data_IF_717341068487
#
_entry.id   IF_717341068487
#
_cell.length_a   1.000
_cell.length_b   1.000
_cell.length_c   1.000
_cell.angle_alpha   90.00
_cell.angle_beta   90.00
_cell.angle_gamma   90.00
#
_symmetry.space_group_name_H-M   'P 1'
#
loop_
_entity.id
_entity.type
_entity.pdbx_description
1 polymer ?
#
# COMPACT_ATOMS: atom_id res chain seq x y z
N UNK A 1 -70.97 36.18 -31.13
CA UNK A 1 -70.60 36.20 -29.91
C UNK A 1 -69.12 36.09 -29.79
N UNK A 2 -68.26 37.70 -29.96
CA UNK A 2 -67.98 38.27 -28.81
C UNK A 2 -66.89 37.53 -27.75
N UNK A 3 -66.31 37.82 -26.89
CA UNK A 3 -64.93 39.11 -27.42
C UNK A 3 -64.28 39.09 -26.04
N UNK A 4 -62.72 39.34 -26.02
CA UNK A 4 -62.06 40.34 -26.99
C UNK A 4 -60.93 39.55 -28.07
N UNK A 5 -59.57 39.86 -28.18
CA UNK A 5 -58.76 41.48 -27.92
C UNK A 5 -58.26 42.26 -26.91
N UNK A 6 -57.28 42.58 -26.72
CA UNK A 6 -55.79 42.49 -27.76
C UNK A 6 -55.02 43.19 -26.88
N UNK A 7 -53.85 43.21 -26.88
CA UNK A 7 -52.81 43.94 -27.01
C UNK A 7 -52.34 45.32 -26.20
N UNK A 8 -51.21 45.59 -25.55
CA UNK A 8 -50.08 46.52 -26.25
C UNK A 8 -49.06 46.53 -25.23
N UNK A 9 -47.73 46.45 -25.40
CA UNK A 9 -47.09 47.38 -26.42
C UNK A 9 -46.27 48.54 -25.54
N UNK A 10 -44.86 48.32 -25.25
CA UNK A 10 -43.83 49.51 -25.75
C UNK A 10 -42.76 49.31 -24.20
N UNK A 11 -41.39 49.25 -24.72
CA UNK A 11 -39.77 49.93 -24.63
C UNK A 11 -40.26 51.02 -24.49
N UNK A 12 -39.17 51.75 -23.41
CA UNK A 12 -38.14 52.52 -23.90
C UNK A 12 -37.70 53.24 -21.71
N UNK A 13 -36.51 53.11 -21.74
CA UNK A 13 -35.14 54.26 -21.20
C UNK A 13 -35.83 54.58 -19.79
N UNK A 14 -34.50 54.48 -19.48
CA UNK A 14 -33.70 55.69 -18.55
C UNK A 14 -33.85 56.65 -17.46
N UNK A 15 -34.05 57.44 -16.64
CA UNK A 15 -33.17 58.16 -16.30
C UNK A 15 -32.56 57.71 -14.35
N UNK A 16 -30.86 58.47 -14.00
CA UNK A 16 -30.98 58.32 -12.76
C UNK A 16 -31.22 59.35 -11.91
N UNK A 17 -31.11 58.96 -10.46
CA UNK A 17 -30.49 59.83 -9.88
C UNK A 17 -29.81 59.02 -8.10
N UNK A 18 -29.29 59.88 -7.41
CA UNK A 18 -27.93 59.70 -7.12
C UNK A 18 -28.33 59.59 -5.33
N UNK A 19 -27.51 58.84 -4.36
CA UNK A 19 -27.58 58.69 -3.14
C UNK A 19 -26.04 58.00 -2.34
N UNK A 20 -25.01 58.65 -2.56
CA UNK A 20 -23.81 58.41 -1.70
C UNK A 20 -24.21 57.92 0.11
N UNK A 21 -23.91 56.93 -0.05
CA UNK A 21 -23.81 56.91 2.17
C UNK A 21 -22.53 55.78 2.11
N UNK A 22 -21.66 56.54 2.28
CA UNK A 22 -20.15 56.01 3.61
C UNK A 22 -20.37 54.71 3.69
N UNK A 23 -18.90 53.70 3.43
CA UNK A 23 -18.79 53.01 3.87
C UNK A 23 -17.83 52.76 5.67
N UNK A 24 -18.86 52.16 6.46
CA UNK A 24 -17.89 52.28 8.37
C UNK A 24 -17.37 51.20 8.16
N UNK A 25 -16.32 51.00 8.50
CA UNK A 25 -15.30 49.90 8.63
C UNK A 25 -15.63 49.72 10.16
N UNK A 26 -16.64 48.64 10.66
CA UNK A 26 -16.97 48.55 12.07
C UNK A 26 -15.55 47.25 12.31
N UNK A 27 -14.47 47.00 12.86
CA UNK A 27 -13.45 46.47 13.30
C UNK A 27 -14.04 44.81 13.77
N UNK A 28 -14.57 43.79 13.13
CA UNK A 28 -14.62 42.77 13.47
C UNK A 28 -14.05 42.47 14.59
N UNK A 29 -14.38 41.96 15.76
CA UNK A 29 -13.83 41.71 17.36
C UNK A 29 -13.84 40.40 17.19
N UNK A 30 -12.69 39.97 16.79
CA UNK A 30 -12.35 38.10 17.33
C UNK A 30 -12.45 38.01 18.37
N UNK A 31 -14.11 37.38 18.55
CA UNK A 31 -13.96 37.23 20.08
C UNK A 31 -13.52 35.84 19.63
N UNK A 32 -12.48 34.90 20.39
CA UNK A 32 -11.94 33.64 20.09
C UNK A 32 -12.57 32.91 20.83
N UNK A 33 -13.82 32.25 20.05
CA UNK A 33 -14.76 31.05 20.73
C UNK A 33 -14.06 30.11 20.78
N UNK A 34 -13.50 29.16 21.75
CA UNK A 34 -12.54 27.95 21.44
C UNK A 34 -13.19 26.97 20.69
N UNK A 35 -13.00 26.88 19.05
CA UNK A 35 -13.38 25.57 18.72
C UNK A 35 -12.78 24.13 19.74
N UNK A 36 -13.09 23.27 20.43
CA UNK A 36 -13.12 22.15 20.78
C UNK A 36 -12.72 21.72 19.99
N UNK A 37 -11.34 21.13 19.72
CA UNK A 37 -10.54 20.07 18.65
C UNK A 37 -11.65 19.40 19.05
N UNK A 38 -12.32 18.57 18.61
CA UNK A 38 -13.39 17.09 18.56
C UNK A 38 -12.05 15.62 18.77
N UNK A 39 -12.19 15.03 20.26
CA UNK A 39 -11.18 14.57 20.37
C UNK A 39 -11.47 13.16 19.63
N UNK A 40 -11.26 13.15 18.26
CA UNK A 40 -11.77 11.44 17.33
C UNK A 40 -10.77 10.58 17.64
N UNK A 41 -11.63 9.62 18.76
CA UNK A 41 -11.05 8.51 18.97
C UNK A 41 -11.29 7.72 18.19
N UNK A 42 -9.83 7.29 17.33
CA UNK A 42 -9.83 6.35 16.36
C UNK A 42 -9.69 4.39 16.70
N UNK A 43 -10.60 3.92 17.50
CA UNK A 43 -10.54 2.88 17.64
C UNK A 43 -10.37 1.85 16.44
N UNK A 44 -8.91 1.25 16.50
CA UNK A 44 -8.54 0.11 15.21
C UNK A 44 -9.16 -1.37 15.93
N UNK A 45 -9.82 -2.25 14.97
CA UNK A 45 -10.31 -3.55 15.21
C UNK A 45 -9.44 -4.17 13.97
N UNK A 46 -9.21 -5.53 14.33
CA UNK A 46 -8.66 -6.65 13.67
C UNK A 46 -9.99 -7.47 12.96
N UNK A 47 -10.20 -7.69 11.57
CA UNK A 47 -11.49 -7.99 11.34
C UNK A 47 -10.91 -9.14 10.21
N UNK A 48 -12.06 -9.88 9.95
CA UNK A 48 -11.62 -11.19 8.94
C UNK A 48 -12.37 -10.56 7.44
N UNK A 49 -12.00 -11.02 6.54
CA UNK A 49 -12.12 -10.55 5.11
C UNK A 49 -13.02 -10.57 4.71
N UNK A 50 -13.18 -9.71 4.28
CA UNK A 50 -15.14 -9.17 3.57
C UNK A 50 -15.43 -8.76 2.61
N UNK A 51 -16.92 -8.92 1.42
CA UNK A 51 -16.97 -8.63 0.51
C UNK A 51 -17.47 -6.79 0.86
N UNK A 52 -17.75 -5.61 1.92
CA UNK A 52 -18.01 -5.20 2.39
C UNK A 52 -16.93 -4.38 2.12
N UNK A 53 -15.26 -4.58 2.14
CA UNK A 53 -14.53 -3.80 2.15
C UNK A 53 -13.77 -4.15 0.48
N UNK A 54 -14.40 -4.43 -0.01
CA UNK A 54 -13.95 -4.61 -1.81
C UNK A 54 -13.52 -3.43 -2.35
N UNK A 55 -14.46 -2.18 -2.06
CA UNK A 55 -13.65 -1.06 -2.05
C UNK A 55 -12.40 -0.40 -1.82
N UNK A 56 -12.07 -0.56 -0.45
CA UNK A 56 -10.94 -0.19 -0.02
C UNK A 56 -9.45 -1.34 -0.16
N UNK A 57 -9.68 -2.28 -0.12
CA UNK A 57 -8.85 -3.44 -0.35
C UNK A 57 -8.62 -3.22 -2.19
N UNK A 58 -9.49 -3.53 -2.68
CA UNK A 58 -9.14 -2.93 -4.47
C UNK A 58 -8.52 -1.38 -4.73
N UNK A 59 -8.46 -0.49 -3.69
CA UNK A 59 -7.87 1.23 -4.20
C UNK A 59 -6.45 0.52 -3.69
N UNK A 60 -6.13 -0.21 -2.45
CA UNK A 60 -4.60 -0.46 -2.18
C UNK A 60 -4.11 -1.48 -3.16
N UNK A 61 -4.98 -1.78 -3.97
CA UNK A 61 -4.13 -3.50 -5.52
C UNK A 61 -4.44 -2.73 -6.70
N UNK A 62 -4.74 -1.65 -6.75
CA UNK A 62 -5.35 -0.91 -8.07
C UNK A 62 -4.01 -0.67 -8.81
N UNK A 63 -2.95 -0.35 -8.11
CA UNK A 63 -1.47 -0.19 -8.76
C UNK A 63 -0.29 -1.63 -8.27
N UNK A 64 -0.72 -2.38 -7.97
CA UNK A 64 -0.22 -3.71 -7.77
C UNK A 64 0.67 -4.12 -8.90
N UNK A 65 0.32 -4.58 -10.15
CA UNK A 65 1.25 -4.58 -11.23
C UNK A 65 1.59 -3.15 -11.76
N UNK A 66 2.75 -2.69 -11.73
CA UNK A 66 3.24 -1.59 -11.89
C UNK A 66 3.36 -1.21 -13.31
N UNK A 67 2.75 -0.50 -14.45
CA UNK A 67 3.22 -0.52 -16.14
C UNK A 67 2.06 -0.87 -16.49
N UNK A 68 1.09 -1.04 -16.05
CA UNK A 68 0.07 -2.40 -16.66
C UNK A 68 -1.47 -1.93 -16.00
N UNK A 69 -2.12 -2.12 -16.64
CA UNK A 69 -3.84 -2.42 -16.63
C UNK A 69 -3.82 -4.00 -16.05
N UNK A 70 -4.58 -4.81 -15.40
CA UNK A 70 -4.84 -5.98 -14.60
C UNK A 70 -5.77 -5.79 -13.94
N UNK A 71 -6.79 -7.42 -13.64
CA UNK A 71 -7.52 -7.68 -13.35
C UNK A 71 -7.73 -7.05 -11.59
N UNK A 72 -7.41 -5.63 -11.21
CA UNK A 72 -7.51 -5.80 -9.84
C UNK A 72 -9.21 -5.25 -9.14
N UNK A 73 -9.82 -5.61 -9.89
CA UNK A 73 -11.46 -6.06 -9.33
C UNK A 73 -11.37 -7.37 -8.85
N UNK A 74 -10.71 -8.18 -9.65
CA UNK A 74 -10.59 -9.90 -9.51
C UNK A 74 -9.84 -10.36 -8.51
N UNK A 75 -8.76 -9.78 -8.34
CA UNK A 75 -7.58 -10.00 -7.09
C UNK A 75 -9.06 -9.31 -6.06
N UNK A 76 -9.47 -8.37 -5.91
CA UNK A 76 -10.10 -7.67 -4.65
C UNK A 76 -11.16 -8.39 -4.66
N UNK A 77 -11.74 -9.60 -4.92
CA UNK A 77 -13.17 -10.42 -4.52
C UNK A 77 -12.44 -11.29 -4.26
N UNK A 78 -11.35 -11.88 -4.45
CA UNK A 78 -10.40 -13.27 -4.33
C UNK A 78 -9.67 -13.14 -2.63
N UNK A 79 -9.27 -12.00 -2.27
CA UNK A 79 -9.30 -11.04 -1.18
C UNK A 79 -10.22 -11.18 -0.50
N UNK A 80 -11.16 -10.61 -0.71
CA UNK A 80 -12.63 -10.53 0.20
C UNK A 80 -13.71 -11.75 0.35
N UNK A 81 -13.10 -12.63 -0.55
CA UNK A 81 -13.66 -14.31 -0.29
C UNK A 81 -12.30 -15.19 0.55
N UNK A 82 -10.93 -14.66 0.75
CA UNK A 82 -10.16 -15.24 1.43
C UNK A 82 -10.61 -15.49 3.07
N UNK A 83 -11.28 -15.66 3.25
CA UNK A 83 -11.56 -16.10 4.93
C UNK A 83 -10.92 -16.98 6.19
N UNK A 84 -10.05 -17.66 5.41
CA UNK A 84 -9.11 -18.64 6.49
C UNK A 84 -8.23 -18.39 6.70
N UNK A 85 -7.66 -17.15 6.18
CA UNK A 85 -6.46 -16.53 5.99
C UNK A 85 -6.01 -15.15 5.45
N UNK A 86 -6.52 -14.18 5.95
CA UNK A 86 -6.15 -12.88 5.88
C UNK A 86 -6.72 -12.12 7.47
N UNK A 87 -6.22 -10.80 7.53
CA UNK A 87 -6.71 -10.19 8.59
C UNK A 87 -6.87 -8.65 8.14
N UNK A 88 -7.73 -7.60 8.09
CA UNK A 88 -7.68 -6.68 7.71
C UNK A 88 -7.96 -5.29 9.36
N UNK A 89 -7.22 -4.59 9.31
CA UNK A 89 -7.31 -3.32 9.82
C UNK A 89 -8.35 -2.39 9.42
N UNK A 90 -9.33 -1.74 10.55
CA UNK A 90 -10.61 -1.74 10.01
C UNK A 90 -11.30 -0.76 11.48
N UNK A 91 -12.46 0.13 11.13
CA UNK A 91 -12.97 -0.33 12.59
C UNK A 91 -14.63 -0.96 12.39
N UNK A 92 -15.16 -1.34 13.57
CA UNK A 92 -16.33 -2.39 13.21
C UNK A 92 -17.31 -1.95 12.81
N UNK A 93 -17.91 -0.99 12.57
CA UNK A 93 -19.23 -0.28 11.78
C UNK A 93 -18.78 0.00 10.88
N UNK A 94 -17.49 0.14 10.32
CA UNK A 94 -17.17 1.30 8.36
C UNK A 94 -16.76 0.01 7.89
N UNK A 95 -16.83 0.08 6.74
CA UNK A 95 -16.47 -0.64 4.90
C UNK A 95 -14.59 -0.62 4.61
N UNK A 96 -14.38 0.56 5.92
CA UNK A 96 -13.04 1.01 5.61
C UNK A 96 -12.26 0.34 6.29
N UNK A 97 -11.06 -0.16 5.40
CA UNK A 97 -9.74 -0.72 5.50
C UNK A 97 -8.70 0.38 5.65
N UNK A 98 -7.44 0.63 6.30
CA UNK A 98 -6.59 0.95 6.51
C UNK A 98 -5.51 0.30 6.34
N UNK A 99 -5.26 -0.92 6.53
CA UNK A 99 -4.07 -2.01 5.81
C UNK A 99 -4.82 -3.21 6.09
N UNK A 100 -4.14 -3.77 5.51
CA UNK A 100 -4.49 -5.86 5.42
C UNK A 100 -2.91 -6.53 5.47
N UNK A 101 -3.12 -8.05 5.86
CA UNK A 101 -2.22 -8.61 5.45
C UNK A 101 -2.90 -9.66 4.94
N UNK A 102 -2.43 -11.11 4.00
CA UNK A 102 -3.07 -12.52 3.31
C UNK A 102 -2.46 -13.26 2.68
N UNK A 103 -2.79 -14.13 2.40
CA UNK A 103 -1.59 -15.08 1.61
C UNK A 103 -2.90 -16.11 1.05
N UNK A 104 -2.12 -15.72 -0.51
CA UNK A 104 -3.28 -16.52 -1.58
C UNK A 104 -2.32 -17.70 -2.10
N UNK A 105 -3.07 -19.24 -2.19
CA UNK A 105 -2.80 -20.32 -3.10
C UNK A 105 -2.39 -19.77 -4.57
N UNK A 106 -1.17 -19.65 -5.12
CA UNK A 106 -1.29 -19.49 -6.34
C UNK A 106 -1.85 -20.57 -7.50
N UNK A 107 -1.51 -21.65 -6.85
CA UNK A 107 -1.61 -23.06 -7.15
C UNK A 107 -3.01 -23.59 -7.65
N UNK A 108 -4.37 -23.22 -6.82
CA UNK A 108 -5.33 -23.76 -6.93
C UNK A 108 -6.29 -22.27 -7.43
N UNK A 109 -5.82 -21.17 -7.04
CA UNK A 109 -6.45 -19.95 -7.60
C UNK A 109 -6.76 -19.88 -8.94
N UNK A 110 -7.91 -20.46 -9.85
CA UNK A 110 -7.64 -20.02 -11.03
C UNK A 110 -8.85 -18.86 -11.58
N UNK A 111 -7.37 -17.84 -11.66
CA UNK A 111 -8.29 -16.54 -12.11
C UNK A 111 -6.86 -15.55 -13.09
N UNK A 112 -8.05 -15.03 -14.01
CA UNK A 112 -6.97 -14.11 -14.49
C UNK A 112 -6.01 -12.76 -13.83
N UNK A 113 -6.63 -12.68 -13.05
CA UNK A 113 -5.48 -11.72 -11.85
C UNK A 113 -4.34 -12.72 -11.72
N UNK A 114 -4.23 -13.81 -10.96
CA UNK A 114 -3.43 -14.96 -10.52
C UNK A 114 -2.24 -15.20 -11.67
N UNK A 115 -3.37 -15.22 -13.23
CA UNK A 115 -2.17 -15.52 -14.06
C UNK A 115 -1.59 -14.29 -14.60
N UNK A 116 -1.93 -13.23 -14.64
CA UNK A 116 -1.57 -11.94 -15.27
C UNK A 116 -0.36 -11.40 -14.07
N UNK A 117 -0.45 -11.83 -12.45
CA UNK A 117 0.23 -11.74 -11.44
C UNK A 117 2.18 -12.86 -11.85
N UNK A 118 1.88 -13.53 -12.12
CA UNK A 118 2.63 -15.00 -12.59
C UNK A 118 2.80 -14.29 -14.11
N UNK A 119 2.27 -14.26 -15.01
CA UNK A 119 2.96 -13.47 -16.33
C UNK A 119 4.05 -11.98 -16.13
N UNK A 120 3.31 -11.22 -15.49
CA UNK A 120 4.40 -9.96 -15.00
C UNK A 120 5.23 -10.20 -14.12
N UNK A 121 5.29 -11.31 -13.06
CA UNK A 121 6.89 -11.39 -12.66
C UNK A 121 7.36 -12.38 -12.63
N UNK A 122 7.29 -13.39 -14.02
CA UNK A 122 8.09 -14.17 -15.08
C UNK A 122 8.87 -12.85 -15.77
N UNK A 123 8.12 -12.30 -16.94
CA UNK A 123 8.64 -11.61 -17.46
C UNK A 123 9.65 -9.93 -16.74
N UNK A 124 9.65 -9.63 -15.58
CA UNK A 124 10.14 -8.74 -14.95
C UNK A 124 11.48 -9.49 -14.66
N UNK A 125 11.49 -11.10 -14.30
CA UNK A 125 12.53 -11.81 -13.82
C UNK A 125 13.39 -11.91 -15.03
N UNK A 126 12.74 -12.38 -16.24
CA UNK A 126 13.70 -12.90 -17.25
C UNK A 126 14.52 -11.46 -17.94
N UNK A 127 13.99 -10.27 -17.60
CA UNK A 127 14.63 -9.12 -17.93
C UNK A 127 16.10 -8.75 -16.74
N UNK A 128 15.51 -8.87 -15.42
CA UNK A 128 16.03 -8.18 -14.18
C UNK A 128 16.42 -9.35 -13.30
N UNK A 129 16.43 -10.47 -13.17
CA UNK A 129 16.38 -11.65 -12.16
C UNK A 129 17.38 -12.36 -12.65
N UNK A 130 18.85 -12.28 -12.00
CA UNK A 130 20.06 -13.16 -12.03
C UNK A 130 19.77 -14.55 -11.70
N UNK A 131 18.65 -14.79 -10.57
CA UNK A 131 18.41 -16.13 -10.03
C UNK A 131 16.90 -16.46 -10.71
N UNK A 132 16.88 -16.06 -12.19
CA UNK A 132 15.75 -16.60 -12.93
C UNK A 132 15.31 -18.51 -13.04
N UNK A 133 16.16 -18.84 -13.56
CA UNK A 133 16.27 -20.20 -13.54
C UNK A 133 15.52 -20.49 -11.70
N UNK A 134 15.90 -20.20 -11.15
CA UNK A 134 15.44 -20.79 -9.60
C UNK A 134 14.26 -19.99 -9.23
N UNK A 135 13.78 -18.79 -9.74
CA UNK A 135 12.50 -18.60 -9.32
C UNK A 135 11.79 -19.89 -10.90
N UNK A 136 12.23 -20.06 -11.74
CA UNK A 136 10.99 -20.85 -12.28
C UNK A 136 11.08 -22.35 -11.65
N UNK A 137 12.00 -22.97 -11.53
CA UNK A 137 12.40 -24.05 -10.12
C UNK A 137 10.95 -24.25 -9.35
N UNK A 138 11.11 -23.14 -8.64
CA UNK A 138 9.93 -22.95 -7.72
C UNK A 138 8.77 -22.71 -7.98
N UNK A 139 8.77 -21.93 -8.81
CA UNK A 139 7.39 -22.30 -9.87
C UNK A 139 6.60 -23.38 -10.71
N UNK A 140 7.46 -25.06 -10.63
CA UNK A 140 7.10 -25.90 -11.15
C UNK A 140 6.28 -26.58 -10.27
N UNK A 141 6.27 -26.42 -8.36
CA UNK A 141 5.26 -26.52 -7.62
C UNK A 141 4.59 -25.41 -6.98
N UNK A 142 3.74 -24.68 -8.04
CA UNK A 142 3.02 -23.45 -7.75
C UNK A 142 2.21 -23.80 -6.53
N UNK A 143 1.33 -24.91 -6.17
CA UNK A 143 0.29 -25.33 -5.31
C UNK A 143 1.30 -25.11 -3.41
N UNK A 144 2.67 -24.75 -3.78
CA UNK A 144 3.76 -24.72 -2.67
C UNK A 144 3.66 -23.28 -2.16
N UNK A 145 3.51 -22.15 -3.22
CA UNK A 145 3.57 -20.69 -3.27
C UNK A 145 2.51 -20.08 -2.69
N UNK A 146 2.41 -19.14 -1.92
CA UNK A 146 1.73 -17.96 -1.51
C UNK A 146 1.45 -16.70 -2.33
N UNK A 147 0.81 -16.28 -2.86
CA UNK A 147 1.20 -15.06 -3.14
C UNK A 147 0.63 -14.01 -1.73
N UNK A 148 1.75 -13.29 -1.08
CA UNK A 148 1.45 -12.55 0.11
C UNK A 148 1.85 -11.04 -0.10
N UNK A 149 -0.12 -10.66 0.31
CA UNK A 149 -0.21 -9.69 -0.01
C UNK A 149 0.02 -8.62 1.29
N UNK A 150 0.68 -7.58 1.49
CA UNK A 150 0.47 -6.77 2.78
C UNK A 150 0.60 -5.29 2.58
N UNK A 151 -0.41 -4.84 2.63
CA UNK A 151 -0.96 -3.34 2.37
C UNK A 151 -1.64 -2.17 3.21
N UNK A 152 -0.97 -1.24 3.37
CA UNK A 152 -1.42 -0.27 4.52
C UNK A 152 -1.29 1.28 4.03
N UNK A 153 -2.28 1.97 4.94
CA UNK A 153 -2.11 3.76 4.37
C UNK A 153 -0.45 4.11 5.14
N UNK A 154 0.01 5.00 4.52
CA UNK A 154 1.52 5.32 5.50
C UNK A 154 1.34 5.73 6.28
N UNK A 155 0.99 6.31 7.14
CA UNK A 155 0.62 6.66 8.53
C UNK A 155 -0.43 6.01 9.10
N UNK A 156 -0.29 4.08 8.85
CA UNK A 156 -0.58 3.43 9.96
C UNK A 156 -0.18 3.07 11.23
N UNK A 157 -0.26 3.35 12.58
CA UNK A 157 0.64 3.26 14.25
C UNK A 157 1.57 1.96 13.74
N UNK A 158 2.44 2.23 14.16
CA UNK A 158 3.52 1.30 13.78
C UNK A 158 3.20 0.00 14.45
N UNK A 159 2.78 0.51 15.96
CA UNK A 159 2.14 -0.90 17.11
C UNK A 159 1.26 -1.30 16.46
N UNK A 160 0.55 -1.30 14.88
CA UNK A 160 -0.51 -2.17 14.85
C UNK A 160 0.20 -3.01 13.48
N UNK A 161 1.25 -2.80 12.78
CA UNK A 161 2.07 -3.86 12.24
C UNK A 161 2.33 -5.09 12.55
N UNK A 162 3.42 -5.30 14.20
CA UNK A 162 3.31 -6.83 14.47
C UNK A 162 2.20 -7.38 14.84
N UNK A 163 1.04 -6.56 14.52
CA UNK A 163 -0.24 -7.22 15.19
C UNK A 163 -0.44 -8.19 13.97
N UNK A 164 -0.37 -7.37 13.06
CA UNK A 164 -1.46 -7.90 11.88
C UNK A 164 -0.21 -8.97 11.32
N UNK A 165 0.61 -9.21 11.08
CA UNK A 165 1.91 -10.44 11.51
C UNK A 165 1.41 -11.23 11.85
N UNK A 166 1.52 -11.09 13.66
CA UNK A 166 0.97 -12.09 14.25
C UNK A 166 -0.41 -12.73 14.59
N UNK A 167 -1.21 -11.96 13.89
CA UNK A 167 -2.38 -12.53 13.28
C UNK A 167 -2.48 -13.61 12.45
N UNK A 168 -2.02 -12.73 11.23
CA UNK A 168 -1.80 -13.92 10.10
C UNK A 168 -1.04 -15.47 10.62
N UNK A 169 0.04 -15.31 11.76
CA UNK A 169 0.54 -16.66 11.94
C UNK A 169 -0.28 -17.18 13.09
N UNK A 170 -1.30 -16.65 13.64
CA UNK A 170 -2.05 -17.39 14.52
C UNK A 170 -3.18 -17.68 13.78
N UNK A 171 -3.47 -17.42 12.62
CA UNK A 171 -4.70 -17.97 11.55
C UNK A 171 -3.92 -19.57 10.85
N UNK A 172 -2.59 -19.37 10.50
CA UNK A 172 -2.32 -20.23 9.96
C UNK A 172 -1.97 -20.95 10.59
N UNK A 173 -1.62 -21.03 12.00
CA UNK A 173 -1.61 -21.98 13.04
C UNK A 173 -2.92 -22.61 13.89
N UNK A 174 -3.71 -22.30 13.46
CA UNK A 174 -5.55 -22.49 13.56
C UNK A 174 -6.03 -23.27 12.38
N UNK A 175 -5.63 -22.83 11.00
CA UNK A 175 -6.19 -23.48 10.42
C UNK A 175 -5.34 -24.47 9.57
N UNK A 176 -3.97 -25.15 9.95
CA UNK A 176 -3.42 -26.20 10.32
C UNK A 176 -3.68 -27.50 11.33
N UNK A 177 -4.82 -26.78 12.46
CA UNK A 177 -5.54 -27.82 13.44
C UNK A 177 -6.52 -28.32 12.48
N UNK A 178 -6.97 -27.39 12.43
CA UNK A 178 -8.73 -27.12 11.81
C UNK A 178 -9.36 -28.01 10.63
N UNK A 179 -8.62 -27.10 9.56
CA UNK A 179 -8.39 -28.21 8.28
C UNK A 179 -6.62 -28.35 7.69
N UNK A 180 -6.08 -29.12 8.04
CA UNK A 180 -5.02 -29.77 7.79
C UNK A 180 -4.52 -30.02 6.16
N UNK A 181 -6.06 -30.15 5.71
CA UNK A 181 -6.60 -30.66 3.84
C UNK A 181 -6.37 -29.20 3.10
N UNK A 182 -6.24 -28.35 3.85
CA UNK A 182 -6.82 -26.56 3.24
C UNK A 182 -5.32 -26.57 2.00
N UNK A 183 -5.20 -26.15 1.40
CA UNK A 183 -4.24 -25.99 0.17
C UNK A 183 -3.07 -24.55 0.92
N UNK A 184 -3.51 -24.12 1.99
CA UNK A 184 -2.90 -22.79 2.36
C UNK A 184 -1.84 -23.31 3.26
N UNK A 185 -2.41 -24.56 4.23
CA UNK A 185 -1.13 -24.97 5.38
C UNK A 185 0.23 -25.65 4.65
N UNK A 186 -0.02 -26.20 3.79
CA UNK A 186 1.18 -26.69 2.86
C UNK A 186 1.74 -25.90 1.41
N UNK A 187 2.15 -24.68 2.25
CA UNK A 187 2.68 -23.15 1.54
C UNK A 187 4.07 -23.87 1.82
N UNK A 188 5.37 -23.93 0.98
CA UNK A 188 6.45 -23.73 1.30
C UNK A 188 7.67 -22.22 1.25
N UNK A 189 6.95 -21.64 0.36
CA UNK A 189 7.10 -20.17 -0.25
C UNK A 189 6.59 -19.25 0.13
N UNK A 190 6.66 -17.57 0.27
CA UNK A 190 5.81 -16.26 -0.01
C UNK A 190 6.32 -15.67 -1.66
N UNK A 191 5.73 -15.57 -2.05
CA UNK A 191 5.83 -14.39 -3.24
C UNK A 191 5.31 -13.30 -2.77
N UNK A 192 6.33 -12.04 -2.56
CA UNK A 192 6.18 -10.46 -2.24
C UNK A 192 6.20 -9.78 -3.68
N UNK A 193 5.60 -8.31 -3.50
CA UNK A 193 5.27 -7.61 -4.42
C UNK A 193 5.68 -6.12 -4.06
N UNK A 194 6.43 -5.86 -4.18
CA UNK A 194 6.58 -4.61 -3.08
C UNK A 194 7.33 -3.15 -3.47
N UNK A 195 7.63 -2.29 -2.85
CA UNK A 195 8.21 -1.14 -3.60
C UNK A 195 9.68 -0.72 -2.36
N UNK A 196 10.67 0.21 -2.61
CA UNK A 196 11.69 0.47 -1.73
C UNK A 196 12.52 1.50 -2.77
N UNK A 197 13.25 2.30 -2.25
CA UNK A 197 13.49 3.26 -2.59
C UNK A 197 15.04 3.75 -2.52
N UNK A 198 15.85 4.45 -2.95
CA UNK A 198 17.23 4.78 -2.93
C UNK A 198 17.22 6.25 -3.33
N UNK A 199 17.88 7.00 -2.13
CA UNK A 199 18.89 8.37 -2.71
C UNK A 199 19.12 8.57 -3.58
N UNK A 200 19.32 9.69 -4.66
CA UNK A 200 19.87 10.07 -5.99
C UNK A 200 21.32 10.56 -5.96
N UNK A 201 22.29 9.50 -6.06
CA UNK A 201 23.66 9.87 -5.46
C UNK A 201 24.12 10.76 -6.19
N UNK A 202 23.88 11.84 -7.17
CA UNK A 202 24.18 12.55 -7.39
C UNK A 202 25.14 13.73 -7.17
N UNK A 203 23.94 14.07 -5.48
CA UNK A 203 24.37 14.65 -4.45
C UNK A 203 25.58 14.21 -3.86
N UNK A 204 26.15 13.15 -3.36
CA UNK A 204 26.67 12.80 -2.48
C UNK A 204 27.81 12.07 -2.80
N UNK A 205 28.61 12.60 -3.92
CA UNK A 205 30.43 12.21 -3.68
C UNK A 205 30.67 12.34 -2.36
N UNK A 206 30.86 11.80 -1.20
CA UNK A 206 32.04 11.28 -0.51
C UNK A 206 31.04 10.42 0.88
N UNK A 207 30.94 9.15 0.48
CA UNK A 207 31.21 8.27 1.64
C UNK A 207 31.85 6.92 1.38
N UNK A 208 31.87 6.00 1.97
CA UNK A 208 33.21 4.97 2.02
C UNK A 208 31.93 3.81 1.10
N UNK A 209 32.12 2.82 0.32
CA UNK A 209 31.90 1.80 -0.38
C UNK A 209 31.68 0.52 0.39
N UNK A 210 31.18 0.45 1.10
CA UNK A 210 30.73 -0.97 2.03
C UNK A 210 29.18 -0.72 3.02
N UNK A 211 28.53 -1.45 2.92
CA UNK A 211 27.87 -3.21 3.15
C UNK A 211 26.51 -3.41 2.45
N UNK A 212 26.76 -4.37 1.31
CA UNK A 212 25.31 -4.95 0.56
C UNK A 212 24.24 -3.85 -0.04
N UNK A 213 23.46 -4.49 -0.59
CA UNK A 213 23.15 -3.60 -1.80
C UNK A 213 21.45 -3.27 -1.60
N UNK A 214 21.71 -4.23 0.04
CA UNK A 214 20.32 -3.81 0.76
C UNK A 214 20.20 -2.93 1.67
N UNK A 215 21.33 -2.49 2.38
CA UNK A 215 21.53 -1.45 3.31
C UNK A 215 21.49 -0.03 3.22
N UNK A 216 21.82 0.25 1.40
CA UNK A 216 21.26 1.44 0.81
C UNK A 216 19.73 1.87 0.56
N UNK A 217 18.94 0.99 0.68
CA UNK A 217 17.42 0.49 0.25
C UNK A 217 17.05 1.34 1.70
N UNK A 218 15.63 2.40 1.60
CA UNK A 218 14.50 3.00 2.32
C UNK A 218 13.54 2.49 1.95
N UNK A 219 12.65 1.67 2.80
CA UNK A 219 11.51 1.03 3.25
C UNK A 219 10.46 1.62 3.52
N UNK A 220 9.05 2.02 2.92
CA UNK A 220 8.24 2.46 3.55
C UNK A 220 7.50 1.37 4.49
N UNK A 221 7.49 0.18 4.37
CA UNK A 221 6.99 -1.01 4.70
C UNK A 221 8.50 -1.26 5.66
N UNK A 222 8.21 -1.51 6.90
CA UNK A 222 9.82 -1.69 7.36
C UNK A 222 10.40 -2.97 7.43
N UNK A 223 9.00 -3.92 7.78
CA UNK A 223 8.68 -5.17 7.96
C UNK A 223 9.52 -5.87 6.49
N UNK A 224 9.21 -5.59 5.33
CA UNK A 224 10.18 -5.94 3.94
C UNK A 224 11.20 -5.73 3.64
N UNK A 225 12.13 -5.18 4.53
CA UNK A 225 13.53 -5.33 5.11
C UNK A 225 14.25 -6.53 5.75
N UNK A 226 12.93 -6.77 6.55
CA UNK A 226 13.46 -7.90 7.55
C UNK A 226 13.11 -9.06 7.29
N UNK A 227 12.21 -8.98 6.07
CA UNK A 227 11.85 -10.17 5.72
C UNK A 227 12.31 -10.93 4.22
N UNK A 228 13.25 -9.34 3.39
CA UNK A 228 14.29 -9.53 2.59
C UNK A 228 15.59 -10.08 2.72
N UNK A 229 15.91 -9.76 3.73
CA UNK A 229 17.03 -10.42 4.37
C UNK A 229 16.96 -12.09 4.49
N UNK A 230 16.08 -12.64 4.70
CA UNK A 230 15.60 -13.26 4.25
C UNK A 230 15.10 -14.55 2.67
N UNK A 231 15.10 -13.82 2.22
CA UNK A 231 14.56 -14.26 1.00
C UNK A 231 16.08 -15.27 0.28
N UNK A 232 14.87 -15.76 -0.56
CA UNK A 232 15.90 -17.07 -1.27
C UNK A 232 16.42 -16.37 -2.63
N UNK A 233 15.03 -16.07 -3.57
CA UNK A 233 15.28 -15.05 -5.09
C UNK A 233 15.02 -13.57 -4.49
N UNK A 234 15.53 -12.23 -5.00
CA UNK A 234 15.21 -11.12 -5.03
C UNK A 234 15.34 -10.19 -6.13
N UNK A 235 14.75 -9.50 -7.03
CA UNK A 235 15.01 -8.85 -7.53
C UNK A 235 14.40 -6.96 -7.64
N UNK A 236 14.84 -6.15 -8.20
CA UNK A 236 14.56 -5.20 -8.51
C UNK A 236 14.64 -4.65 -9.27
N UNK A 237 13.72 -3.47 -10.26
CA UNK A 237 13.65 -2.74 -11.30
C UNK A 237 13.19 -1.60 -11.03
N UNK A 238 13.88 -0.75 -11.98
CA UNK A 238 13.31 1.46 -11.47
C UNK A 238 11.03 1.28 -11.71
N UNK A 239 10.98 1.92 -10.92
CA UNK A 239 9.60 2.10 -10.84
C UNK A 239 8.94 2.99 -12.32
N UNK A 240 8.03 2.71 -13.00
CA UNK A 240 7.59 3.43 -13.91
C UNK A 240 7.17 4.95 -13.65
N UNK A 241 6.57 5.31 -12.78
CA UNK A 241 6.84 6.83 -11.72
C UNK A 241 7.77 7.32 -11.61
N UNK A 242 9.05 6.51 -11.29
CA UNK A 242 10.02 7.33 -10.64
C UNK A 242 10.79 8.00 -12.36
N UNK A 243 9.93 8.21 -13.01
CA UNK A 243 10.74 8.73 -14.69
C UNK A 243 9.75 10.17 -14.89
N UNK A 244 8.46 10.04 -14.17
CA UNK A 244 8.03 10.89 -14.68
C UNK A 244 7.97 12.52 -13.72
N UNK A 245 8.74 12.21 -12.34
CA UNK A 245 8.99 13.58 -10.99
C UNK A 245 10.42 14.30 -12.05
N UNK A 246 11.13 13.75 -13.34
CA UNK A 246 11.89 14.62 -13.57
C UNK A 246 11.61 15.27 -14.63
N UNK A 247 10.15 15.91 -14.36
CA UNK A 247 9.50 17.07 -15.28
C UNK A 247 8.77 17.66 -14.78
N UNK A 248 8.44 18.05 -13.63
CA UNK A 248 7.50 18.54 -12.62
C UNK A 248 7.86 20.32 -12.37
N UNK A 249 7.61 21.17 -12.87
CA UNK A 249 7.82 22.23 -12.43
C UNK A 249 8.64 23.01 -11.05
N UNK A 250 9.45 24.08 -11.24
CA UNK A 250 9.87 24.18 -9.66
C UNK A 250 9.30 24.56 -9.11
N UNK A 251 8.37 24.86 -8.85
CA UNK A 251 7.82 25.52 -7.85
C UNK A 251 6.74 24.69 -7.01
N UNK A 252 6.33 23.49 -6.71
CA UNK A 252 5.52 22.36 -5.98
C UNK A 252 6.99 21.14 -5.56
N UNK A 253 8.03 21.46 -5.19
CA UNK A 253 9.32 20.27 -5.05
C UNK A 253 8.71 20.46 -3.03
N UNK A 254 8.70 18.98 -3.11
CA UNK A 254 8.01 18.24 -1.87
C UNK A 254 9.45 17.44 -1.59
N UNK A 255 10.16 17.27 -0.46
CA UNK A 255 10.92 16.43 -0.14
C UNK A 255 11.10 15.31 -0.93
N UNK A 256 10.36 14.73 -1.43
CA UNK A 256 10.81 13.28 -2.21
C UNK A 256 11.55 13.58 -3.68
N UNK A 257 11.76 14.22 -3.98
CA UNK A 257 12.62 14.83 -5.08
C UNK A 257 14.01 13.94 -6.11
N UNK A 258 14.44 13.71 -4.17
CA UNK A 258 15.61 13.05 -4.41
C UNK A 258 16.08 11.81 -4.29
N UNK A 259 14.41 11.06 -4.44
CA UNK A 259 14.05 9.61 -4.44
C UNK A 259 13.75 8.88 -5.67
N UNK A 260 14.94 7.52 -5.71
CA UNK A 260 14.47 6.82 -7.31
C UNK A 260 13.86 5.63 -6.34
N UNK A 261 12.25 5.33 -7.30
CA UNK A 261 11.43 4.30 -6.79
C UNK A 261 11.91 3.08 -7.53
N UNK A 262 12.19 2.00 -6.96
CA UNK A 262 12.08 0.85 -7.23
C UNK A 262 11.11 0.00 -7.05
N UNK A 263 10.06 -1.10 -7.81
CA UNK A 263 9.27 -2.59 -7.92
C UNK A 263 10.99 -3.42 -7.44
N UNK A 264 10.25 -4.03 -5.89
CA UNK A 264 10.90 -4.89 -5.46
C UNK A 264 10.05 -6.26 -5.31
N UNK A 265 10.54 -7.52 -6.22
CA UNK A 265 10.03 -8.95 -6.06
C UNK A 265 11.11 -9.84 -5.50
N UNK A 266 10.27 -10.54 -3.86
CA UNK A 266 11.04 -11.46 -3.12
C UNK A 266 10.63 -13.10 -2.91
N UNK A 267 11.42 -13.65 -3.01
CA UNK A 267 10.91 -15.09 -2.57
C UNK A 267 11.14 -15.22 -1.26
N UNK A 268 10.40 -15.52 -0.43
CA UNK A 268 10.63 -15.98 1.35
C UNK A 268 10.39 -17.01 1.82
N UNK A 269 10.96 -18.32 2.28
CA UNK A 269 10.45 -19.52 2.86
C UNK A 269 9.34 -18.97 4.07
N UNK A 270 8.42 -19.74 3.76
CA UNK A 270 7.31 -19.48 4.96
C UNK A 270 7.51 -19.33 6.25
N UNK A 271 8.42 -20.83 6.84
CA UNK A 271 9.43 -20.82 7.94
C UNK A 271 10.36 -19.84 8.26
N UNK A 272 11.01 -19.03 7.42
CA UNK A 272 11.64 -18.05 7.27
C UNK A 272 10.59 -16.51 8.02
N UNK A 273 9.73 -16.43 7.64
CA UNK A 273 8.75 -15.66 7.16
C UNK A 273 8.29 -15.44 9.12
N UNK A 274 7.30 -16.66 9.71
CA UNK A 274 7.14 -17.59 10.17
C UNK A 274 8.15 -16.87 11.79
N UNK A 275 9.55 -17.59 11.76
CA UNK A 275 10.73 -16.62 12.80
C UNK A 275 11.28 -15.02 12.50
N UNK A 276 10.71 -14.63 11.45
CA UNK A 276 10.93 -13.29 11.40
C UNK A 276 10.02 -12.18 12.03
N UNK A 277 8.67 -12.74 12.42
CA UNK A 277 7.72 -12.09 13.23
C UNK A 277 8.31 -11.37 14.23
N UNK A 278 9.00 -12.27 15.07
CA UNK A 278 9.67 -12.31 16.18
C UNK A 278 10.60 -10.39 16.51
N UNK A 279 11.35 -10.59 14.93
CA UNK A 279 12.03 -9.29 15.26
C UNK A 279 11.45 -8.21 14.83
N UNK A 280 9.99 -8.52 14.18
CA UNK A 280 9.00 -7.15 14.04
C UNK A 280 8.48 -6.44 15.32
N UNK A 281 8.57 -7.10 15.97
CA UNK A 281 7.77 -7.29 17.36
C UNK A 281 8.65 -5.70 18.13
N UNK A 282 10.31 -6.12 17.96
CA UNK A 282 10.80 -5.38 18.64
C UNK A 282 10.96 -3.88 18.11
N UNK A 283 10.29 -3.72 16.83
CA UNK A 283 10.53 -2.44 16.09
C UNK A 283 9.75 -1.45 16.52
N UNK A 284 8.60 -1.41 17.02
CA UNK A 284 7.99 -0.17 17.75
C UNK A 284 8.57 0.14 18.66
N UNK A 285 9.51 0.17 18.81
CA UNK A 285 10.70 0.41 20.22
C UNK A 285 11.99 0.80 19.48
N UNK A 286 11.72 1.14 18.40
CA UNK A 286 12.91 1.42 17.61
C UNK A 286 12.64 2.80 16.61
N UNK A 287 13.17 3.81 17.20
CA UNK A 287 12.38 5.48 16.88
C UNK A 287 13.07 5.29 15.14
N UNK A 288 13.22 4.85 14.89
CA UNK A 288 13.64 4.98 13.11
C UNK A 288 14.15 3.85 12.19
N UNK A 289 14.01 3.57 10.87
CA UNK A 289 14.59 2.46 10.17
C UNK A 289 15.79 2.12 10.13
N UNK A 290 16.82 3.34 10.64
CA UNK A 290 18.32 3.43 11.18
C UNK A 290 19.02 2.38 12.65
N UNK A 291 18.06 2.69 13.21
CA UNK A 291 17.69 2.00 14.61
C UNK A 291 17.90 0.44 14.71
N UNK A 292 16.78 0.19 13.40
CA UNK A 292 16.53 -1.59 13.18
C UNK A 292 17.81 -1.81 12.33
N UNK A 293 18.19 -1.31 11.82
CA UNK A 293 19.64 -1.54 10.67
C UNK A 293 20.69 -1.75 11.90
N UNK A 294 20.56 -1.08 13.29
CA UNK A 294 21.90 -1.36 14.27
C UNK A 294 21.35 -2.44 14.42
N UNK A 295 20.44 -2.76 15.18
CA UNK A 295 19.67 -3.77 16.12
C UNK A 295 19.84 -5.16 15.66
N UNK A 296 20.02 -4.86 14.42
CA UNK A 296 20.24 -6.65 13.46
C UNK A 296 21.68 -6.49 13.63
N UNK A 297 22.88 -5.83 14.22
CA UNK A 297 23.90 -5.88 14.27
C UNK A 297 24.86 -5.37 13.25
N UNK A 298 24.26 -4.78 12.61
CA UNK A 298 25.09 -4.20 10.73
C UNK A 298 25.72 -2.83 11.56
N UNK A 299 26.57 -2.43 11.80
CA UNK A 299 27.87 -1.08 11.67
C UNK A 299 27.82 -0.50 10.46
#
# INVERSE_FOLDING_TARGET
>A
MNQGNQDKRKQRDYEEDDSEEEEIEQPINVHNKGEMEEEVNLDFVFLDPNQKQFHSIKSFINGYLEGISFKSSELANIICDQVELGTMVGQEDEDNVFGFTTILNIGEIKSNAIGEILHYVDTKSQQYNKQHQQLQHIFQTPKKVGLFINERILNLAPQLVPILHNQLKEDINWLQKEDPSNSLTNLDYLLVITKCFKDNDQQKQTQKKSTSDLNDLIFQKFEDFVFLQKSVVSFRFLSEGSKQTQQVSDYMKTEQDGQICYRLIYLIQLKDYLTQIANIEQYPNMLSVHDCKKSIGIK
#
